data_IF_410451092172
#
_entry.id   IF_410451092172
#
_cell.length_a   1.000
_cell.length_b   1.000
_cell.length_c   1.000
_cell.angle_alpha   90.00
_cell.angle_beta   90.00
_cell.angle_gamma   90.00
#
_symmetry.space_group_name_H-M   'P 1'
#
loop_
_entity.id
_entity.type
_entity.pdbx_description
1 polymer ?
#
# COMPACT_ATOMS: atom_id res chain seq x y z
N UNK A 1 7.30 -6.91 3.66
CA UNK A 1 7.34 -8.52 4.24
C UNK A 1 6.33 -9.11 2.72
N UNK A 2 4.99 -8.85 1.87
CA UNK A 2 4.76 -9.36 1.17
C UNK A 2 5.26 -10.08 0.65
N UNK A 3 6.63 -9.83 0.34
CA UNK A 3 6.93 -10.46 -1.28
C UNK A 3 7.55 -12.06 -0.68
N UNK A 4 7.84 -12.06 0.61
CA UNK A 4 8.15 -13.12 1.21
C UNK A 4 7.03 -14.45 1.46
N UNK A 5 5.47 -13.90 1.94
CA UNK A 5 4.56 -14.54 1.69
C UNK A 5 4.17 -14.99 0.22
N UNK A 6 4.68 -14.12 -0.77
CA UNK A 6 4.08 -14.63 -2.12
C UNK A 6 4.94 -15.15 -2.62
N UNK A 7 6.02 -15.21 -2.22
CA UNK A 7 7.31 -16.58 -2.70
C UNK A 7 6.73 -17.57 -1.70
N UNK A 8 6.66 -17.83 -0.48
CA UNK A 8 6.29 -19.19 0.41
C UNK A 8 4.53 -19.51 -0.19
N UNK A 9 3.57 -18.99 -1.27
CA UNK A 9 2.83 -19.17 -1.67
C UNK A 9 2.75 -19.54 -2.38
N UNK A 10 3.64 -19.89 -3.34
CA UNK A 10 4.17 -20.17 -5.27
C UNK A 10 3.88 -19.15 -5.85
N UNK A 11 3.00 -18.44 -5.70
CA UNK A 11 2.65 -17.41 -6.19
C UNK A 11 2.64 -16.54 -7.18
N UNK A 12 3.77 -16.93 -7.69
CA UNK A 12 4.98 -15.84 -8.49
C UNK A 12 4.22 -15.04 -9.18
N UNK A 13 2.83 -15.23 -9.53
CA UNK A 13 2.07 -14.24 -10.33
C UNK A 13 2.00 -12.85 -10.12
N UNK A 14 1.97 -12.74 -8.68
CA UNK A 14 1.80 -11.39 -8.32
C UNK A 14 2.72 -10.82 -7.68
N UNK A 15 3.98 -11.33 -8.15
CA UNK A 15 5.44 -10.94 -8.18
C UNK A 15 5.80 -10.12 -9.47
N UNK A 16 4.81 -8.82 -9.53
CA UNK A 16 5.66 -8.12 -11.18
C UNK A 16 6.88 -7.38 -10.42
N UNK A 17 7.31 -6.77 -11.73
CA UNK A 17 8.03 -5.83 -12.06
C UNK A 17 7.80 -4.38 -11.37
N UNK A 18 6.70 -4.24 -11.65
CA UNK A 18 5.76 -2.99 -10.79
C UNK A 18 5.96 -3.08 -8.87
N UNK A 19 5.73 -4.04 -8.57
CA UNK A 19 5.51 -4.69 -7.07
C UNK A 19 7.17 -4.65 -6.42
N UNK A 20 8.10 -5.16 -7.39
CA UNK A 20 9.14 -5.03 -6.62
C UNK A 20 10.32 -3.64 -6.61
N UNK A 21 9.67 -3.09 -7.56
CA UNK A 21 10.16 -1.41 -8.31
C UNK A 21 9.39 -0.62 -6.83
N UNK A 22 8.35 -0.95 -6.61
CA UNK A 22 7.59 0.13 -6.06
C UNK A 22 8.07 -0.38 -4.80
N UNK A 23 8.20 -1.59 -3.78
CA UNK A 23 8.58 -1.96 -2.78
C UNK A 23 10.36 -1.74 -2.78
N UNK A 24 10.84 -1.36 -3.56
CA UNK A 24 12.46 -1.28 -3.58
C UNK A 24 12.82 0.09 -3.62
N UNK A 25 11.60 1.08 -4.05
CA UNK A 25 12.18 2.42 -4.55
C UNK A 25 11.33 3.35 -3.39
N UNK A 26 10.03 2.71 -2.67
CA UNK A 26 9.81 3.54 -1.66
C UNK A 26 10.45 3.50 0.16
N UNK A 27 11.34 2.65 0.18
CA UNK A 27 12.33 2.26 1.35
C UNK A 27 12.96 3.54 1.38
N UNK A 28 13.72 3.69 -0.20
CA UNK A 28 14.95 4.12 -0.15
C UNK A 28 14.58 5.87 -0.23
N UNK A 29 13.36 5.92 -0.96
CA UNK A 29 12.79 7.41 -0.86
C UNK A 29 12.49 7.60 0.50
N UNK A 30 11.99 7.05 1.24
CA UNK A 30 11.40 7.60 2.46
C UNK A 30 12.46 7.82 3.51
N UNK A 31 14.05 6.52 3.05
CA UNK A 31 15.08 7.00 3.92
C UNK A 31 15.64 8.81 4.20
N UNK A 32 15.36 8.92 2.52
CA UNK A 32 16.24 10.41 2.04
C UNK A 32 15.18 11.34 2.55
N UNK A 33 13.88 10.88 2.61
CA UNK A 33 12.87 12.14 3.34
C UNK A 33 12.98 12.65 4.50
N UNK A 34 12.73 11.36 5.41
CA UNK A 34 13.43 11.75 7.08
C UNK A 34 14.36 12.03 7.37
N UNK A 35 15.54 11.85 6.40
CA UNK A 35 16.71 12.60 7.07
C UNK A 35 17.01 13.92 6.70
N UNK A 36 16.18 14.33 5.58
CA UNK A 36 16.66 15.66 4.75
C UNK A 36 15.42 16.68 5.26
N UNK A 37 14.27 16.16 5.59
CA UNK A 37 12.63 16.94 5.42
C UNK A 37 12.06 16.29 6.30
N UNK A 38 12.05 16.50 7.67
CA UNK A 38 11.15 16.51 8.90
C UNK A 38 9.94 17.04 8.52
N UNK A 39 9.10 17.09 7.04
CA UNK A 39 8.46 17.69 6.97
C UNK A 39 6.77 17.22 7.52
N UNK A 40 5.91 17.63 8.50
CA UNK A 40 4.49 17.01 9.33
C UNK A 40 3.71 17.09 7.81
N UNK A 41 3.45 17.45 6.53
CA UNK A 41 3.20 16.98 5.37
C UNK A 41 3.18 15.85 5.05
N UNK A 42 4.61 15.18 4.89
CA UNK A 42 4.76 13.59 4.62
C UNK A 42 4.13 12.85 5.55
N UNK A 43 3.45 12.93 6.77
CA UNK A 43 2.58 11.87 7.80
C UNK A 43 1.41 12.05 7.47
N UNK A 44 0.74 12.67 7.01
CA UNK A 44 -0.41 12.69 6.53
C UNK A 44 -0.62 11.71 5.45
N UNK A 45 0.10 11.65 4.50
CA UNK A 45 -0.08 10.59 3.26
C UNK A 45 0.24 9.22 4.09
N UNK A 46 1.61 9.10 5.03
CA UNK A 46 2.11 7.72 5.96
C UNK A 46 0.80 6.96 5.99
N UNK A 47 -0.14 8.29 7.26
CA UNK A 47 -1.03 7.35 7.80
C UNK A 47 -2.22 6.92 7.08
N UNK A 48 -2.44 7.66 6.16
CA UNK A 48 -3.38 7.13 4.83
C UNK A 48 -2.96 6.34 4.12
N UNK A 49 -1.93 5.81 3.88
CA UNK A 49 -1.06 4.85 3.03
C UNK A 49 -1.48 3.35 4.39
N UNK A 50 -0.83 3.85 5.68
CA UNK A 50 -0.77 2.53 6.68
C UNK A 50 -2.19 2.13 7.04
N UNK A 51 -3.52 3.79 6.85
CA UNK A 51 -4.80 2.83 6.96
C UNK A 51 -5.42 1.64 5.97
N UNK A 52 -4.79 2.45 4.60
CA UNK A 52 -5.36 1.31 4.06
C UNK A 52 -4.97 0.03 3.70
N UNK A 53 -3.64 0.04 3.99
CA UNK A 53 -2.23 -1.20 4.34
C UNK A 53 -3.27 -2.00 5.10
N UNK A 54 -3.77 -1.24 6.55
CA UNK A 54 -4.01 -2.35 7.53
C UNK A 54 -5.98 -2.79 6.90
N UNK A 55 -6.43 -2.46 6.34
CA UNK A 55 -7.59 -2.96 5.53
C UNK A 55 -7.17 -4.02 3.78
N UNK A 56 -6.41 -3.75 3.87
CA UNK A 56 -5.92 -4.80 2.66
C UNK A 56 -4.81 -5.71 2.84
N UNK A 57 -4.72 -5.73 4.04
CA UNK A 57 -3.96 -6.76 4.92
C UNK A 57 -4.79 -7.45 5.68
N UNK A 58 -6.01 -6.98 6.33
CA UNK A 58 -6.56 -7.52 7.04
C UNK A 58 -7.93 -8.80 5.59
N UNK A 59 -7.92 -8.45 4.28
CA UNK A 59 -8.41 -8.75 3.73
C UNK A 59 -7.48 -10.04 3.20
N UNK A 60 -6.36 -9.52 2.70
CA UNK A 60 -5.70 -11.10 2.64
C UNK A 60 -5.60 -11.87 3.87
N UNK A 61 -5.39 -11.89 5.39
CA UNK A 61 -5.79 -12.86 6.38
C UNK A 61 -7.38 -13.36 6.24
N UNK A 62 -8.48 -12.30 6.09
CA UNK A 62 -9.75 -13.15 5.73
C UNK A 62 -9.62 -14.66 4.46
N UNK A 63 -8.89 -13.94 3.48
CA UNK A 63 -9.05 -14.58 2.70
C UNK A 63 -7.80 -15.78 2.33
N UNK A 64 -7.10 -15.84 3.36
CA UNK A 64 -6.19 -17.13 3.69
C UNK A 64 -7.40 -18.31 4.35
N UNK A 65 -8.65 -17.62 5.33
CA UNK A 65 -9.50 -18.77 5.61
C UNK A 65 -10.13 -19.08 4.24
N UNK A 66 -10.32 -20.92 4.49
CA UNK A 66 -11.13 -21.40 2.76
C UNK A 66 -12.84 -20.90 2.85
N UNK A 67 -12.87 -21.08 4.03
CA UNK A 67 -14.31 -20.52 4.57
C UNK A 67 -14.79 -19.28 4.18
N UNK A 68 -13.82 -18.66 4.12
CA UNK A 68 -14.40 -16.78 4.50
C UNK A 68 -14.27 -16.94 2.69
N UNK A 69 -13.50 -17.43 1.95
CA UNK A 69 -13.07 -16.67 0.67
C UNK A 69 -14.28 -16.53 -0.08
N UNK A 70 -16.02 -17.47 -0.45
CA UNK A 70 -16.93 -17.00 -1.28
C UNK A 70 -17.40 -15.28 -0.58
N UNK A 71 -17.05 -15.00 0.66
CA UNK A 71 -18.05 -14.00 0.75
C UNK A 71 -16.92 -12.41 0.42
N UNK A 72 -15.38 -12.68 -0.18
CA UNK A 72 -14.36 -11.44 -0.29
C UNK A 72 -14.81 -10.68 -1.73
N UNK A 73 -16.52 -10.69 -1.71
CA UNK A 73 -16.51 -9.52 -3.07
C UNK A 73 -16.30 -8.34 -3.29
N UNK A 74 -15.62 -7.80 -1.72
CA UNK A 74 -15.52 -6.27 -1.48
C UNK A 74 -13.61 -5.85 -2.07
N UNK A 75 -13.19 -6.74 -2.87
CA UNK A 75 -12.02 -6.92 -3.19
C UNK A 75 -12.02 -5.62 -4.28
N UNK A 76 -12.73 -5.14 -4.58
CA UNK A 76 -13.19 -3.71 -5.52
C UNK A 76 -12.84 -2.30 -4.81
N UNK A 77 -13.39 -2.46 -3.63
CA UNK A 77 -13.69 -1.67 -2.76
C UNK A 77 -11.97 -1.32 -2.24
N UNK A 78 -11.22 -1.95 -2.07
CA UNK A 78 -10.22 -1.64 -1.75
C UNK A 78 -9.26 -1.50 -2.30
N UNK A 79 -9.33 -1.65 -4.12
CA UNK A 79 -8.09 -1.24 -4.87
C UNK A 79 -8.65 -0.17 -5.14
N UNK A 80 -10.22 0.00 -5.42
CA UNK A 80 -11.01 2.29 -5.45
C UNK A 80 -10.49 2.88 -4.20
N UNK A 81 -10.51 2.36 -3.17
CA UNK A 81 -9.76 3.31 -2.08
C UNK A 81 -8.27 3.53 -1.94
N UNK A 82 -7.60 2.43 -2.72
CA UNK A 82 -5.96 2.55 -2.66
C UNK A 82 -5.60 3.55 -4.37
N UNK A 83 -6.54 4.12 -5.37
CA UNK A 83 -6.69 4.29 -5.99
C UNK A 83 -6.60 5.88 -5.94
N UNK A 84 -8.01 6.06 -4.25
CA UNK A 84 -8.74 7.58 -3.46
C UNK A 84 -7.39 7.49 -3.01
N UNK A 85 -6.67 7.23 -2.36
CA UNK A 85 -5.05 7.48 -1.47
C UNK A 85 -4.14 8.10 -2.11
N UNK A 86 -3.96 7.89 -3.58
CA UNK A 86 -3.13 8.63 -4.65
C UNK A 86 -3.63 9.79 -4.71
N UNK A 87 -5.12 9.85 -5.65
CA UNK A 87 -5.23 10.79 -5.44
C UNK A 87 -5.39 12.02 -4.81
N UNK A 88 -5.76 11.84 -2.97
CA UNK A 88 -5.64 12.60 -1.92
C UNK A 88 -4.13 12.74 -1.63
N UNK A 89 -3.26 11.65 -2.27
CA UNK A 89 -1.46 12.88 -1.76
C UNK A 89 -0.96 13.29 -3.06
N UNK A 90 -1.87 12.99 -4.35
CA UNK A 90 -1.44 14.36 -5.13
C UNK A 90 -1.41 15.63 -4.59
N UNK A 91 -3.21 15.81 -4.10
CA UNK A 91 -3.69 16.67 -3.88
C UNK A 91 -2.90 17.40 -3.02
N UNK A 92 -3.09 16.80 -1.79
CA UNK A 92 -2.41 17.27 -0.86
C UNK A 92 -0.95 17.67 -0.93
N UNK A 93 0.00 17.31 -1.95
CA UNK A 93 1.26 17.52 -2.01
C UNK A 93 1.17 18.65 -3.02
N UNK A 94 0.60 18.82 -3.69
CA UNK A 94 -0.02 20.23 -4.71
C UNK A 94 -0.47 21.62 -4.14
N UNK A 95 -1.56 21.15 -3.02
CA UNK A 95 -1.65 22.09 -2.24
C UNK A 95 -0.46 22.60 -1.38
N UNK A 96 0.38 21.86 -0.55
CA UNK A 96 1.86 22.01 0.00
C UNK A 96 2.46 22.71 -0.70
N UNK A 97 2.77 22.87 -1.93
CA UNK A 97 3.53 23.26 -2.85
C UNK A 97 3.61 24.77 -2.93
N UNK A 98 2.23 24.90 -3.43
CA UNK A 98 1.69 26.22 -3.01
C UNK A 98 1.74 27.35 -2.11
#
# INVERSE_FOLDING_TARGET
>A
MDTFFFILRKNNHQITVLHVYHHATMFNIWWFVMNWVPCGHSYFSATLNSFIHVLMYSYYGLSSVRSMRPYLWWKKYITQGQLVQFVLTIIQTSCGVI
#
